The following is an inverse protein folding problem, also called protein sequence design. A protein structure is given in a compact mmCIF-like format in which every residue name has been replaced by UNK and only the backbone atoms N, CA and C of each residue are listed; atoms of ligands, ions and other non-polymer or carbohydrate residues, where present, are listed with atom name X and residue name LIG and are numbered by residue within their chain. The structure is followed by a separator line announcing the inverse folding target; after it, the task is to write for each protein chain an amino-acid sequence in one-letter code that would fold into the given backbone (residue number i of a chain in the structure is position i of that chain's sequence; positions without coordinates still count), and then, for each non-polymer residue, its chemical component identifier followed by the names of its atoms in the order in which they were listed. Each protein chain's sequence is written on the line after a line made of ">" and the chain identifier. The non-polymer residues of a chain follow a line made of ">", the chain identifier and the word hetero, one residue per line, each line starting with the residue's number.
data_IF_692037777952
#
_entry.id   IF_692037777952
#
_cell.length_a   1.000
_cell.length_b   1.000
_cell.length_c   1.000
_cell.angle_alpha   90.00
_cell.angle_beta   90.00
_cell.angle_gamma   90.00
#
_symmetry.space_group_name_H-M   'P 1'
#
loop_
_entity.id
_entity.type
_entity.pdbx_description
1 polymer ?
#
# COMPACT_ATOMS: atom_id res chain seq x y z
N UNK A 1 1.98 4.12 4.78
CA UNK A 1 0.41 4.34 4.26
C UNK A 1 1.09 4.86 3.06
N UNK A 2 2.18 5.40 2.45
CA UNK A 2 2.52 5.96 1.37
C UNK A 2 3.18 4.81 0.39
N UNK A 3 3.43 3.62 0.96
CA UNK A 3 4.32 2.49 -0.06
C UNK A 3 3.22 1.87 -0.47
N UNK A 4 2.50 1.59 0.61
CA UNK A 4 1.03 0.77 -0.02
C UNK A 4 0.84 1.66 -1.16
N UNK A 5 0.27 2.84 -1.02
CA UNK A 5 -0.36 3.35 -2.40
C UNK A 5 0.35 3.42 -3.66
N UNK A 6 2.02 3.62 -3.37
CA UNK A 6 2.67 3.43 -4.39
C UNK A 6 2.80 1.89 -5.15
N UNK A 7 2.47 1.10 -4.41
CA UNK A 7 2.34 -0.57 -4.57
C UNK A 7 1.15 -0.50 -5.55
N UNK A 8 -0.30 0.09 -4.92
CA UNK A 8 -1.45 0.38 -5.69
C UNK A 8 -1.20 0.25 -6.80
N UNK A 9 -0.68 1.85 -7.12
CA UNK A 9 -0.66 2.59 -8.15
C UNK A 9 -0.15 1.56 -9.24
N UNK A 10 1.43 0.88 -9.14
CA UNK A 10 1.87 -0.03 -9.71
C UNK A 10 1.02 -1.49 -10.11
N UNK A 11 0.10 -1.65 -9.55
CA UNK A 11 -0.51 -3.02 -9.97
C UNK A 11 -1.88 -3.06 -10.87
N UNK A 12 -1.72 -3.85 -11.44
CA UNK A 12 -2.98 -3.98 -12.32
C UNK A 12 -4.32 -5.73 -11.44
N UNK A 13 -5.03 -4.97 -11.22
CA UNK A 13 -6.41 -6.12 -10.45
C UNK A 13 -7.43 -5.85 -10.08
N UNK A 14 -7.96 -6.77 -10.18
CA UNK A 14 -9.43 -6.05 -10.43
C UNK A 14 -10.10 -7.05 -8.90
N UNK A 15 -10.38 -6.07 -8.15
CA UNK A 15 -10.91 -5.79 -6.51
C UNK A 15 -12.34 -6.34 -6.07
N UNK A 16 -13.15 -6.23 -7.57
CA UNK A 16 -14.52 -6.17 -7.59
C UNK A 16 -15.60 -7.35 -7.02
N UNK A 17 -14.97 -8.64 -6.81
CA UNK A 17 -15.56 -9.53 -6.55
C UNK A 17 -15.29 -9.44 -4.77
N UNK A 18 -13.96 -9.19 -4.53
CA UNK A 18 -13.80 -9.34 -2.76
C UNK A 18 -14.38 -8.06 -2.10
N UNK A 19 -14.48 -7.34 -2.97
CA UNK A 19 -15.21 -5.77 -2.55
C UNK A 19 -16.72 -6.20 -2.09
N UNK A 20 -17.24 -6.62 -3.37
CA UNK A 20 -18.54 -7.02 -3.12
C UNK A 20 -19.02 -7.76 -1.68
N UNK A 21 -18.14 -9.13 -1.43
CA UNK A 21 -18.10 -9.74 -0.38
C UNK A 21 -18.26 -9.37 0.84
N UNK A 22 -17.20 -7.98 0.72
CA UNK A 22 -17.02 -7.28 2.52
C UNK A 22 -18.14 -6.63 2.48
N UNK A 23 -18.74 -6.51 1.68
CA UNK A 23 -20.17 -5.42 1.79
C UNK A 23 -21.28 -6.52 1.72
N UNK A 24 -21.51 -6.69 3.12
CA UNK A 24 -22.71 -7.55 3.22
C UNK A 24 -24.28 -6.98 2.90
N UNK A 25 -24.45 -6.14 1.63
CA UNK A 25 -25.53 -5.54 2.02
C UNK A 25 -26.33 -5.89 0.45
N UNK A 26 -27.65 -6.47 0.27
CA UNK A 26 -28.04 -7.42 -0.37
C UNK A 26 -28.83 -6.13 -1.62
N UNK A 27 -28.98 -5.13 -1.14
CA UNK A 27 -29.29 -3.46 -1.61
C UNK A 27 -27.94 -3.47 -2.80
N UNK A 28 -26.89 -3.58 -2.64
CA UNK A 28 -25.79 -3.67 -3.42
C UNK A 28 -25.39 -4.49 -4.38
N UNK A 29 -25.67 -5.59 -3.79
CA UNK A 29 -25.31 -6.89 -4.98
C UNK A 29 -26.72 -7.00 -6.04
N UNK A 30 -27.06 -6.30 -6.22
CA UNK A 30 -28.00 -5.67 -7.82
C UNK A 30 -27.72 -4.80 -8.66
N UNK A 31 -25.88 -4.09 -8.08
CA UNK A 31 -24.78 -3.52 -8.85
C UNK A 31 -23.87 -4.40 -9.21
N UNK A 32 -23.57 -5.58 -8.97
CA UNK A 32 -22.48 -5.71 -9.18
C UNK A 32 -22.29 -5.76 -10.66
N UNK A 33 -22.94 -6.49 -10.95
CA UNK A 33 -22.98 -6.33 -12.59
C UNK A 33 -22.67 -5.36 -13.85
N UNK A 34 -23.27 -3.68 -13.11
CA UNK A 34 -23.12 -2.92 -13.38
C UNK A 34 -21.62 -2.50 -14.34
N UNK A 35 -21.67 -2.51 -15.03
CA UNK A 35 -19.69 -2.05 -16.18
C UNK A 35 -19.07 -0.29 -14.89
N UNK A 36 -20.34 0.63 -14.45
CA UNK A 36 -19.71 1.44 -13.59
C UNK A 36 -18.72 0.62 -12.57
N UNK A 37 -19.62 0.13 -12.06
CA UNK A 37 -18.77 -0.17 -10.62
C UNK A 37 -18.03 -1.33 -11.13
N UNK A 38 -17.85 -2.46 -12.09
CA UNK A 38 -16.84 -3.02 -12.30
C UNK A 38 -15.11 -1.91 -12.94
N UNK A 39 -15.15 -1.22 -13.65
CA UNK A 39 -14.64 -0.08 -14.16
C UNK A 39 -13.55 0.44 -12.73
N UNK A 40 -15.03 1.10 -12.04
CA UNK A 40 -14.28 1.66 -10.79
C UNK A 40 -13.25 0.69 -9.21
N UNK A 41 -13.61 -0.66 -9.61
CA UNK A 41 -12.96 -1.55 -8.35
C UNK A 41 -11.31 -2.41 -9.27
N UNK A 42 -11.36 -1.56 -10.93
CA UNK A 42 -10.46 -2.14 -11.50
C UNK A 42 -8.94 -1.35 -10.74
N UNK A 43 -7.91 -1.80 -10.84
CA UNK A 43 -6.83 -0.50 -10.73
C UNK A 43 -5.77 -1.38 -11.73
N UNK A 44 -5.32 -0.38 -12.34
CA UNK A 44 -4.48 0.01 -13.64
C UNK A 44 -3.03 0.25 -13.12
N UNK A 45 -1.91 0.18 -13.38
CA UNK A 45 -0.97 0.62 -13.62
C UNK A 45 -0.41 2.04 -13.94
N UNK A 46 -0.52 3.26 -13.54
CA UNK A 46 -0.06 4.51 -13.64
C UNK A 46 1.16 4.67 -14.69
N UNK A 47 0.97 5.13 -16.07
CA UNK A 47 2.09 5.15 -16.97
C UNK A 47 3.18 5.72 -16.35
N UNK A 48 4.29 5.87 -16.88
CA UNK A 48 5.58 6.09 -16.35
C UNK A 48 6.52 6.19 -15.29
N UNK A 49 6.05 5.09 -14.47
CA UNK A 49 6.69 4.53 -13.30
C UNK A 49 7.45 3.65 -13.61
N UNK A 50 8.86 3.63 -13.63
CA UNK A 50 9.64 2.52 -14.28
C UNK A 50 10.10 1.77 -13.15
N UNK A 51 10.11 2.70 -11.85
CA UNK A 51 10.85 1.45 -10.58
C UNK A 51 10.09 1.91 -9.46
N UNK A 52 10.61 1.16 -8.70
CA UNK A 52 9.70 1.69 -6.88
C UNK A 52 10.77 1.32 -5.92
N UNK A 53 10.73 1.98 -4.82
CA UNK A 53 11.23 1.37 -3.69
C UNK A 53 11.02 1.63 -1.75
N UNK A 54 10.46 0.10 -1.72
CA UNK A 54 9.73 0.38 -0.62
C UNK A 54 10.65 0.35 0.40
N UNK A 55 10.40 1.27 1.70
CA UNK A 55 11.05 1.36 2.96
C UNK A 55 10.47 1.20 4.06
N UNK A 56 10.63 0.20 4.73
CA UNK A 56 9.43 -0.32 6.17
C UNK A 56 8.08 -0.71 5.39
N UNK A 57 7.44 -0.44 4.02
CA UNK A 57 6.50 -0.17 4.01
C UNK A 57 5.47 -1.86 4.56
N UNK A 58 4.49 -1.15 5.40
CA UNK A 58 3.50 -2.75 5.67
C UNK A 58 2.50 -2.79 4.41
N UNK A 59 2.92 -3.53 3.94
CA UNK A 59 2.36 -4.08 2.60
C UNK A 59 0.82 -4.75 3.15
N UNK A 60 0.88 -5.47 4.22
CA UNK A 60 0.08 -6.60 4.72
C UNK A 60 -0.41 -6.10 5.84
N UNK A 61 -0.39 -4.69 6.74
CA UNK A 61 -0.82 -4.09 7.64
C UNK A 61 0.14 -4.07 8.55
N UNK A 62 -0.37 -3.82 9.89
CA UNK A 62 0.30 -3.84 10.79
C UNK A 62 -0.55 -4.06 12.14
N UNK A 63 -0.05 -4.75 13.19
CA UNK A 63 -0.92 -4.92 14.53
C UNK A 63 -0.57 -3.52 15.59
N UNK A 64 0.43 -2.73 14.96
CA UNK A 64 0.77 -1.35 15.43
C UNK A 64 -0.29 -0.81 15.31
N UNK A 65 -0.91 -0.79 14.19
CA UNK A 65 -2.15 0.34 13.52
C UNK A 65 -3.42 0.34 14.84
N UNK A 66 -3.44 -0.59 15.23
CA UNK A 66 -4.07 -0.72 16.52
C UNK A 66 -4.03 -0.26 18.18
N UNK A 67 -2.61 0.05 18.30
CA UNK A 67 -2.31 0.71 19.55
C UNK A 67 -1.83 1.99 19.13
N UNK A 68 -1.87 2.38 17.74
CA UNK A 68 -1.62 3.70 17.42
C UNK A 68 -2.26 5.10 17.50
N UNK A 69 -4.03 4.20 17.72
CA UNK A 69 -4.79 5.59 18.12
C UNK A 69 -4.86 6.03 19.05
N UNK A 70 -4.12 5.74 20.14
CA UNK A 70 -4.01 6.19 21.36
C UNK A 70 -2.67 7.72 21.72
N UNK A 71 -2.17 7.59 21.17
CA UNK A 71 -0.99 8.87 21.65
C UNK A 71 -0.88 9.69 20.16
N UNK A 72 -0.05 9.23 18.94
CA UNK A 72 0.11 9.98 18.52
C UNK A 72 -0.38 10.32 16.68
N UNK A 73 -1.62 9.52 16.34
CA UNK A 73 -2.81 9.22 14.75
C UNK A 73 -2.92 10.64 15.05
N UNK A 74 -3.66 11.56 16.21
CA UNK A 74 -4.04 13.00 15.66
C UNK A 74 -3.51 14.16 15.30
N UNK A 75 -2.08 13.29 14.92
CA UNK A 75 -0.79 14.76 14.42
C UNK A 75 -0.90 14.95 12.87
N UNK A 76 -1.21 13.53 12.30
CA UNK A 76 -0.23 13.46 11.36
C UNK A 76 -1.01 13.44 9.61
N UNK A 77 -2.13 12.97 9.71
CA UNK A 77 -2.67 12.99 7.96
C UNK A 77 -4.27 13.12 7.98
N UNK A 78 -4.31 14.35 7.93
CA UNK A 78 -5.72 14.44 7.45
C UNK A 78 -6.05 14.29 6.05
N UNK A 79 -6.70 13.40 5.47
CA UNK A 79 -6.76 13.03 3.77
C UNK A 79 -7.84 14.58 3.73
N UNK A 80 -7.38 15.54 2.54
CA UNK A 80 -8.14 16.67 2.44
C UNK A 80 -9.39 16.28 2.12
N UNK A 81 -10.31 17.09 2.61
CA UNK A 81 -11.83 16.92 2.30
C UNK A 81 -12.11 17.28 0.93
N UNK A 82 -11.52 17.77 0.30
CA UNK A 82 -11.28 18.01 -1.16
C UNK A 82 -10.98 16.64 -2.17
N UNK A 83 -10.18 16.11 -1.55
CA UNK A 83 -10.03 14.33 -2.08
C UNK A 83 -11.55 13.52 -2.09
N UNK A 84 -11.98 13.79 -0.61
CA UNK A 84 -13.37 13.49 -0.48
C UNK A 84 -14.39 13.26 -1.33
N UNK A 85 -14.23 15.08 -1.67
CA UNK A 85 -15.45 15.92 -2.29
C UNK A 85 -15.56 15.57 -3.66
N UNK A 86 -14.22 15.58 -4.08
CA UNK A 86 -13.79 14.97 -5.52
C UNK A 86 -14.21 13.39 -5.99
N UNK A 87 -13.90 12.50 -5.11
CA UNK A 87 -14.49 11.51 -5.33
C UNK A 87 -16.21 11.00 -5.43
N UNK A 88 -16.25 12.09 -4.12
CA UNK A 88 -18.17 12.03 -3.92
C UNK A 88 -18.94 12.44 -5.25
N UNK A 89 -18.54 13.70 -5.77
CA UNK A 89 -18.77 14.62 -7.13
C UNK A 89 -18.53 13.95 -8.01
N UNK A 90 -18.01 12.90 -8.45
CA UNK A 90 -17.57 11.83 -9.58
C UNK A 90 -19.10 10.71 -9.64
N UNK A 91 -19.26 10.70 -8.43
CA UNK A 91 -20.61 9.95 -7.84
C UNK A 91 -22.06 10.63 -8.04
N UNK A 92 -21.81 11.62 -9.01
CA UNK A 92 -23.42 12.59 -8.35
C UNK A 92 -24.44 11.43 -10.34
N UNK A 93 -25.07 11.01 -9.63
CA UNK A 93 -26.21 10.52 -10.01
C UNK A 93 -26.48 8.51 -10.27
N UNK A 94 -25.45 8.04 -9.51
CA UNK A 94 -26.24 6.56 -9.07
C UNK A 94 -26.43 7.00 -7.51
N UNK A 95 -27.35 6.15 -6.97
CA UNK A 95 -27.89 6.31 -5.64
C UNK A 95 -26.96 4.86 -5.13
N UNK A 96 -27.28 3.84 -5.86
CA UNK A 96 -26.31 2.64 -5.06
C UNK A 96 -25.05 3.03 -5.25
N UNK A 97 -24.54 3.79 -6.11
CA UNK A 97 -22.63 3.57 -6.11
C UNK A 97 -22.33 4.61 -5.07
N UNK A 98 -23.26 5.51 -4.61
CA UNK A 98 -23.02 6.64 -3.41
C UNK A 98 -23.26 5.20 -1.98
N UNK A 99 -24.07 4.19 -2.32
CA UNK A 99 -24.13 3.74 -0.61
C UNK A 99 -23.10 2.65 -0.82
N UNK A 100 -22.80 1.72 -1.72
CA UNK A 100 -21.44 1.19 -1.99
C UNK A 100 -20.08 2.15 -1.05
N UNK A 101 -19.90 3.20 -1.80
CA UNK A 101 -18.35 4.36 -1.20
C UNK A 101 -18.80 4.19 0.43
N UNK A 102 -20.12 4.67 0.48
CA UNK A 102 -20.35 4.71 2.06
C UNK A 102 -19.87 3.68 2.83
N UNK A 103 -20.54 2.39 2.66
CA UNK A 103 -20.39 1.03 3.35
C UNK A 103 -18.75 0.58 3.25
N UNK A 104 -18.30 0.64 2.02
CA UNK A 104 -16.93 0.62 2.14
C UNK A 104 -15.99 1.61 2.74
N UNK A 105 -16.65 2.93 2.39
CA UNK A 105 -16.14 4.10 2.57
C UNK A 105 -16.12 4.62 3.84
N UNK A 106 -16.74 3.94 4.66
CA UNK A 106 -16.64 4.68 5.94
C UNK A 106 -15.67 3.86 7.25
N UNK A 107 -15.30 2.38 6.21
CA UNK A 107 -14.41 2.05 6.60
C UNK A 107 -12.92 1.96 6.15
N UNK A 108 -13.54 2.41 4.87
CA UNK A 108 -12.23 2.48 3.84
C UNK A 108 -11.30 3.90 4.09
N UNK A 109 -11.96 4.85 5.15
CA UNK A 109 -11.44 6.17 4.66
C UNK A 109 -11.52 7.21 6.23
N UNK A 110 -11.14 5.73 7.33
CA UNK A 110 -11.58 6.32 8.42
C UNK A 110 -10.25 7.37 8.90
N UNK A 111 -8.72 6.77 9.24
CA UNK A 111 -7.92 7.64 9.45
C UNK A 111 -6.17 6.70 9.00
N UNK A 112 -6.24 7.37 8.23
CA UNK A 112 -5.01 6.48 7.32
C UNK A 112 -3.93 5.70 8.07
N UNK A 113 -3.37 6.06 9.39
CA UNK A 113 -3.11 4.83 10.41
C UNK A 113 -3.75 3.74 10.62
N UNK A 114 -5.40 3.90 10.45
CA UNK A 114 -6.56 2.60 10.96
C UNK A 114 -6.41 1.95 9.97
N UNK A 115 -5.90 2.18 8.81
CA UNK A 115 -6.10 2.04 7.46
C UNK A 115 -4.83 0.77 6.84
N UNK A 116 -3.77 0.91 7.94
CA UNK A 116 -3.09 0.18 8.36
C UNK A 116 -3.00 -1.15 9.01
N UNK A 117 -4.20 -0.89 9.98
CA UNK A 117 -4.59 -1.95 10.69
C UNK A 117 -4.78 -3.57 9.75
N UNK A 118 -4.53 -4.72 10.06
CA UNK A 118 -4.23 -6.04 9.44
C UNK A 118 -5.89 -6.31 9.13
N UNK A 119 -6.82 -5.71 9.71
CA UNK A 119 -7.91 -6.40 9.86
C UNK A 119 -8.67 -5.05 8.90
N UNK A 120 -8.29 -4.20 8.90
CA UNK A 120 -9.15 -2.90 8.11
C UNK A 120 -9.82 -3.60 6.68
N UNK A 121 -10.83 -3.26 6.34
CA UNK A 121 -11.57 -3.60 4.99
C UNK A 121 -10.14 -3.04 3.75
N UNK A 122 -9.63 -2.14 3.53
CA UNK A 122 -8.83 -1.92 3.05
C UNK A 122 -7.30 -2.41 2.51
N UNK A 123 -6.81 -3.14 3.80
CA UNK A 123 -6.28 -4.29 4.08
C UNK A 123 -6.50 -5.09 3.69
N UNK A 124 -7.85 -5.73 3.64
CA UNK A 124 -8.16 -7.04 3.59
C UNK A 124 -8.54 -7.17 1.67
N UNK A 125 -8.67 -5.95 1.13
CA UNK A 125 -8.67 -6.18 -0.04
C UNK A 125 -7.60 -5.95 -0.50
N UNK A 126 -6.47 -5.49 0.11
CA UNK A 126 -5.06 -4.85 -0.90
C UNK A 126 -3.90 -5.10 -0.72
N UNK A 127 -3.88 -6.40 0.29
CA UNK A 127 -3.06 -7.31 1.00
C UNK A 127 -2.09 -8.17 0.37
N UNK A 128 -2.77 -8.39 -0.97
CA UNK A 128 -2.36 -9.88 -1.86
C UNK A 128 -2.22 -9.32 -3.04
N UNK A 129 -2.17 -8.22 -3.32
CA UNK A 129 -2.13 -7.32 -4.97
C UNK A 129 -0.52 -7.10 -4.83
N UNK A 130 -0.32 -7.16 -5.95
CA UNK A 130 1.20 -7.43 -6.21
C UNK A 130 1.60 -6.41 -7.57
N UNK A 131 2.82 -5.63 -7.75
CA UNK A 131 2.64 -4.43 -8.77
C UNK A 131 3.04 -5.87 -9.41
N UNK A 132 2.59 -4.87 -11.15
CA UNK A 132 2.60 -5.55 -12.62
C UNK A 132 3.87 -6.67 -12.58
N UNK A 133 3.70 -7.32 -13.33
CA UNK A 133 4.62 -8.38 -13.73
C UNK A 133 5.32 -7.79 -14.56
N UNK A 134 6.71 -7.78 -14.32
CA UNK A 134 7.80 -7.07 -14.97
C UNK A 134 8.35 -5.80 -14.03
N UNK A 135 7.86 -5.48 -13.57
CA UNK A 135 7.85 -3.91 -12.42
C UNK A 135 8.73 -4.10 -11.84
N UNK A 136 9.58 -3.14 -11.66
CA UNK A 136 10.95 -3.44 -11.09
C UNK A 136 11.17 -2.96 -9.55
N UNK A 137 10.92 -2.97 -8.78
CA UNK A 137 10.74 -2.84 -7.80
C UNK A 137 12.04 -3.26 -6.50
N UNK A 138 12.22 -3.14 -5.45
CA UNK A 138 13.08 -3.18 -4.52
C UNK A 138 11.94 -2.94 -2.81
N UNK A 139 12.87 -3.27 -2.18
CA UNK A 139 12.33 -3.42 -0.67
C UNK A 139 13.83 -3.15 0.44
N UNK A 140 13.24 -2.04 1.23
CA UNK A 140 14.35 -2.12 2.41
C UNK A 140 13.36 -2.71 3.38
N UNK A 141 14.29 -3.49 4.22
CA UNK A 141 13.04 -4.14 5.61
C UNK A 141 13.88 -3.63 6.96
N UNK A 142 13.49 -2.99 7.66
CA UNK A 142 14.14 -2.92 8.92
C UNK A 142 14.12 -4.13 9.91
N UNK A 143 14.87 -4.10 11.04
CA UNK A 143 15.22 -4.97 12.26
C UNK A 143 16.02 -4.43 12.94
N UNK A 144 14.69 -4.82 14.30
CA UNK A 144 15.60 -4.13 15.51
C UNK A 144 15.78 -5.38 16.23
N UNK A 145 15.18 -6.73 16.05
CA UNK A 145 15.33 -7.77 16.77
C UNK A 145 16.77 -8.61 16.42
N UNK A 146 17.28 -9.32 17.08
CA UNK A 146 18.91 -9.77 17.34
C UNK A 146 18.15 -11.45 16.67
N UNK A 147 17.98 -11.30 15.36
CA UNK A 147 17.43 -12.36 14.80
C UNK A 147 18.08 -12.49 13.32
N UNK A 148 18.35 -13.80 12.49
CA UNK A 148 18.20 -14.46 11.34
C UNK A 148 17.34 -15.05 10.88
N UNK A 149 15.75 -15.09 11.54
CA UNK A 149 14.63 -15.79 11.59
C UNK A 149 13.64 -14.95 10.94
N UNK A 150 13.53 -14.90 9.58
CA UNK A 150 12.62 -13.81 8.91
C UNK A 150 11.20 -13.76 10.21
N UNK A 151 10.46 -14.74 10.52
CA UNK A 151 9.37 -14.56 10.98
C UNK A 151 9.07 -13.48 12.21
N UNK A 152 10.78 -14.03 12.76
CA UNK A 152 10.71 -13.02 13.88
C UNK A 152 11.31 -11.19 14.06
N UNK A 153 11.94 -10.98 12.75
CA UNK A 153 12.02 -10.09 12.32
C UNK A 153 10.90 -8.66 12.46
N UNK A 154 11.24 -7.63 12.82
CA UNK A 154 10.47 -6.64 12.78
C UNK A 154 11.61 -5.52 13.07
N UNK A 155 10.93 -4.15 12.46
CA UNK A 155 11.21 -2.98 12.61
C UNK A 155 10.93 -2.32 14.12
N UNK A 156 9.93 -3.02 14.79
CA UNK A 156 9.43 -2.42 16.10
C UNK A 156 7.43 -1.97 15.48
N UNK A 157 7.18 -1.93 14.34
CA UNK A 157 6.42 -1.35 14.01
C UNK A 157 5.54 -2.20 13.13
N UNK A 158 6.18 -2.51 11.97
CA UNK A 158 5.97 -3.40 10.74
C UNK A 158 7.03 -4.60 10.66
N UNK A 159 6.47 -5.82 11.10
CA UNK A 159 6.71 -7.55 10.51
C UNK A 159 7.67 -7.34 9.12
N UNK A 160 8.40 -8.27 9.51
CA UNK A 160 9.40 -8.86 8.09
C UNK A 160 8.33 -9.05 7.48
N UNK A 161 7.48 -10.27 7.29
CA UNK A 161 6.13 -10.70 7.02
C UNK A 161 5.45 -9.43 6.03
N UNK A 162 5.00 -8.57 6.40
CA UNK A 162 4.45 -7.33 6.16
C UNK A 162 5.10 -6.68 5.40
N UNK A 163 6.25 -6.53 5.35
CA UNK A 163 7.02 -5.14 4.65
C UNK A 163 7.65 -6.52 3.61
N UNK A 164 7.70 -7.68 3.32
CA UNK A 164 8.43 -8.52 2.28
C UNK A 164 6.69 -8.90 0.98
N UNK A 165 8.02 -8.12 0.02
CA UNK A 165 7.02 -8.81 -1.22
C UNK A 165 7.83 -9.41 -2.38
N UNK A 166 7.10 -10.59 -2.42
CA UNK A 166 7.78 -11.50 -3.26
C UNK A 166 7.76 -10.66 -4.87
N UNK A 167 9.45 -11.04 -5.31
CA UNK A 167 9.39 -10.42 -6.70
C UNK A 167 10.19 -9.37 -6.94
N UNK A 168 10.53 -8.81 -5.74
CA UNK A 168 11.69 -7.52 -5.95
C UNK A 168 12.61 -8.00 -6.52
N UNK A 169 13.34 -6.96 -7.08
CA UNK A 169 14.46 -7.02 -7.75
C UNK A 169 16.05 -7.41 -6.72
N UNK A 170 15.29 -6.58 -5.43
CA UNK A 170 16.25 -6.94 -4.04
C UNK A 170 15.79 -6.67 -3.07
N UNK A 171 15.71 -7.43 -2.03
CA UNK A 171 14.88 -6.86 -0.54
C UNK A 171 16.36 -7.09 0.36
N UNK A 172 16.29 -6.03 0.49
CA UNK A 172 17.67 -6.19 1.84
C UNK A 172 17.06 -5.78 3.31
N UNK A 173 17.65 -6.38 4.11
CA UNK A 173 17.42 -6.11 5.69
C UNK A 173 18.25 -4.93 6.59
N UNK A 174 18.06 -4.28 7.04
CA UNK A 174 18.69 -3.40 7.70
C UNK A 174 18.67 -3.11 8.97
N UNK A 175 19.83 -3.07 10.05
CA UNK A 175 19.43 -3.08 11.71
C UNK A 175 19.13 -1.77 11.65
N UNK A 176 18.18 -1.54 11.86
CA UNK A 176 16.97 -0.10 12.56
C UNK A 176 15.60 -0.21 12.50
N UNK A 177 15.18 0.56 13.15
CA UNK A 177 13.53 0.43 13.68
C UNK A 177 12.75 1.74 12.30
N UNK A 178 11.94 1.38 12.47
CA UNK A 178 10.57 2.19 11.14
C UNK A 178 10.99 3.47 10.57
N UNK A 179 12.11 3.81 11.09
CA UNK A 179 12.96 5.35 10.45
C UNK A 179 14.34 4.87 9.75
N UNK A 180 14.25 3.57 9.11
CA UNK A 180 14.88 3.00 8.34
C UNK A 180 15.68 4.08 7.04
N UNK A 181 15.39 4.91 6.58
CA UNK A 181 15.85 6.17 5.56
C UNK A 181 16.73 6.44 6.66
N UNK A 182 16.65 7.24 7.46
CA UNK A 182 18.17 7.49 8.67
C UNK A 182 19.68 6.99 8.76
N UNK A 183 18.70 5.93 8.49
CA UNK A 183 20.54 5.31 8.69
C UNK A 183 21.66 5.29 7.67
N UNK A 184 22.69 5.45 7.73
CA UNK A 184 23.73 5.07 7.07
C UNK A 184 23.38 4.15 5.64
N UNK A 185 22.86 2.72 6.45
CA UNK A 185 22.76 1.63 5.18
C UNK A 185 22.23 1.67 4.36
N UNK A 186 20.96 1.86 4.97
CA UNK A 186 20.04 2.30 3.85
C UNK A 186 19.72 3.60 2.33
N UNK A 187 20.92 4.46 3.12
CA UNK A 187 21.00 5.64 1.80
C UNK A 187 22.30 4.93 1.38
N UNK A 188 22.94 4.10 1.20
CA UNK A 188 23.61 3.15 0.94
C UNK A 188 23.03 2.64 -0.32
N UNK A 189 22.07 1.90 0.34
CA UNK A 189 21.39 1.14 -0.50
C UNK A 189 20.54 1.71 -1.89
N UNK A 190 20.25 3.09 -1.04
CA UNK A 190 18.78 3.47 -1.96
C UNK A 190 20.16 4.36 -3.09
N UNK A 191 21.22 4.66 -2.43
CA UNK A 191 21.96 5.07 -4.07
C UNK A 191 22.55 3.93 -5.03
N UNK A 192 22.92 2.62 -4.36
CA UNK A 192 22.71 1.71 -4.99
C UNK A 192 22.03 1.11 -6.15
N UNK A 193 20.35 1.35 -5.58
CA UNK A 193 19.41 1.17 -6.11
C UNK A 193 19.22 2.24 -7.51
N UNK A 194 19.36 3.55 -7.54
CA UNK A 194 19.07 4.95 -8.16
C UNK A 194 20.14 4.67 -9.18
N UNK A 195 21.70 4.32 -8.59
CA UNK A 195 22.71 4.06 -9.93
C UNK A 195 21.85 3.16 -10.65
N UNK A 196 21.56 1.99 -10.52
CA UNK A 196 21.09 0.80 -11.01
C UNK A 196 20.02 1.08 -11.97
N UNK A 197 19.22 2.39 -11.59
CA UNK A 197 18.43 2.77 -12.39
C UNK A 197 18.70 3.63 -13.66
N UNK A 198 19.66 4.79 -13.05
CA UNK A 198 20.09 5.24 -14.11
C UNK A 198 20.99 4.60 -15.34
N UNK A 199 21.63 3.59 -14.88
CA UNK A 199 22.16 2.58 -15.74
C UNK A 199 21.14 2.03 -16.83
N UNK A 200 19.91 1.33 -16.49
CA UNK A 200 18.85 1.03 -17.16
C UNK A 200 18.81 1.72 -18.10
N UNK A 201 18.69 3.40 -17.71
CA UNK A 201 18.32 4.48 -18.68
C UNK A 201 19.04 4.66 -19.47
N UNK A 202 20.47 3.97 -19.60
CA UNK A 202 21.59 4.66 -20.16
C UNK A 202 22.48 5.69 -19.86
N UNK A 203 21.79 6.60 -18.50
CA UNK A 203 22.37 7.97 -18.10
C UNK A 203 23.70 7.65 -17.06
N UNK A 204 23.92 6.29 -17.07
CA UNK A 204 24.93 6.60 -16.08
C UNK A 204 25.54 5.02 -16.12
N UNK A 205 27.39 5.29 -16.17
CA UNK A 205 28.16 4.03 -16.47
C UNK A 205 28.84 4.08 -15.40
N UNK A 206 28.75 2.75 -14.89
CA UNK A 206 29.41 2.42 -13.77
C UNK A 206 31.14 1.98 -14.29
N UNK A 207 31.70 2.79 -14.48
CA UNK A 207 33.10 2.51 -14.37
C UNK A 207 33.91 1.64 -13.42
#
# INVERSE_FOLDING_TARGET
>A
MGGVIARLMVSNADISQDAFKLVQNTRIEQFKDKPLFQVRLQMQPIPNFSRAIFLATPHRGTEYANRWHTKLARKIIRVPGAFLGAFADTLQGEIGLKEFVKELGHDLIQNGPSDLSENSKFNVLTKNIQPYNGFKFHSIIGNTVDTTEPQLMSDGIVSYESAYLQGAVSSKVIKGGHSIQETPEAVLELRRILRLHLSDLGLYDPE
#
